data_IF_508048439530
#
_entry.id   IF_508048439530
#
_cell.length_a   1.000
_cell.length_b   1.000
_cell.length_c   1.000
_cell.angle_alpha   90.00
_cell.angle_beta   90.00
_cell.angle_gamma   90.00
#
_symmetry.space_group_name_H-M   'P 1'
#
loop_
_entity.id
_entity.type
_entity.pdbx_description
1 polymer ?
#
# COMPACT_ATOMS: atom_id res chain seq x y z
N UNK A 1 32.48 12.97 -23.74
CA UNK A 1 31.97 14.37 -23.65
C UNK A 1 30.72 14.28 -22.89
N UNK A 2 30.05 14.54 -21.84
CA UNK A 2 31.03 15.55 -21.20
C UNK A 2 30.07 16.90 -20.74
N UNK A 3 29.53 17.30 -19.74
CA UNK A 3 28.68 18.45 -19.77
C UNK A 3 27.27 17.77 -18.66
N UNK A 4 28.09 17.89 -17.11
CA UNK A 4 27.25 18.91 -15.95
C UNK A 4 27.26 20.32 -16.31
N UNK A 5 26.80 21.06 -15.35
CA UNK A 5 26.28 21.28 -14.21
C UNK A 5 24.99 21.91 -14.08
N UNK A 6 24.29 22.14 -13.01
CA UNK A 6 24.96 22.59 -11.89
C UNK A 6 24.12 22.72 -10.17
N UNK A 7 24.47 22.59 -9.32
CA UNK A 7 24.11 22.53 -8.04
C UNK A 7 24.38 24.11 -7.41
N UNK A 8 23.13 24.89 -6.62
CA UNK A 8 23.52 25.66 -6.25
C UNK A 8 22.63 25.69 -4.85
N UNK A 9 23.06 25.17 -3.69
CA UNK A 9 22.61 26.24 -2.58
C UNK A 9 24.28 26.28 -1.88
N UNK A 10 24.26 27.12 -0.86
CA UNK A 10 23.55 28.24 0.33
C UNK A 10 23.50 29.48 -0.07
N UNK A 11 22.99 30.59 0.62
CA UNK A 11 23.76 31.44 1.23
C UNK A 11 22.56 32.07 2.63
N UNK A 12 23.25 31.80 3.76
CA UNK A 12 23.02 32.16 4.95
C UNK A 12 23.59 33.98 4.68
N UNK A 13 23.02 34.38 6.02
CA UNK A 13 23.52 35.69 6.95
C UNK A 13 22.41 37.16 7.09
N UNK A 14 22.12 37.65 8.30
CA UNK A 14 21.76 38.91 8.77
C UNK A 14 20.99 39.89 8.08
N UNK A 15 20.68 40.75 8.86
CA UNK A 15 20.68 41.14 9.82
C UNK A 15 19.30 41.60 10.49
N UNK A 16 18.50 41.83 11.61
CA UNK A 16 18.44 42.36 12.26
C UNK A 16 18.26 44.18 12.49
N UNK A 17 16.63 44.00 13.06
CA UNK A 17 16.44 45.50 13.53
C UNK A 17 15.19 45.25 14.63
N UNK A 18 15.50 45.35 15.80
CA UNK A 18 15.00 45.70 16.99
C UNK A 18 14.96 47.46 17.33
N UNK A 19 13.54 47.06 17.19
CA UNK A 19 13.18 48.82 17.99
C UNK A 19 12.08 48.70 18.97
N UNK A 20 11.27 49.70 19.81
CA UNK A 20 11.88 49.63 21.39
C UNK A 20 10.20 49.44 21.93
N UNK A 21 10.87 48.55 23.26
CA UNK A 21 8.89 48.66 24.06
C UNK A 21 8.89 50.16 24.09
N UNK A 22 7.63 50.53 23.90
CA UNK A 22 6.49 51.22 24.53
C UNK A 22 6.10 51.26 25.96
N UNK A 23 6.31 51.82 27.02
CA UNK A 23 6.18 51.79 28.35
C UNK A 23 4.43 51.70 28.35
N UNK A 24 3.86 50.98 29.51
CA UNK A 24 2.42 50.76 29.40
C UNK A 24 1.97 52.23 30.03
N UNK A 25 1.09 52.26 29.51
CA UNK A 25 -0.12 53.32 30.35
C UNK A 25 -0.35 52.80 31.21
N UNK A 26 -0.72 54.11 32.15
CA UNK A 26 -1.50 53.63 33.44
C UNK A 26 -2.85 53.31 33.41
N UNK A 27 -3.47 51.86 34.28
CA UNK A 27 -4.80 51.62 33.97
C UNK A 27 -5.64 53.08 34.46
N UNK A 28 -6.94 53.15 33.72
CA UNK A 28 -8.27 54.33 33.91
C UNK A 28 -8.85 53.51 34.75
N UNK A 29 -9.20 54.17 35.68
CA UNK A 29 -10.62 53.12 36.65
C UNK A 29 -11.10 52.59 36.90
N UNK A 30 -11.13 51.37 37.29
CA UNK A 30 -11.99 50.49 36.72
C UNK A 30 -13.58 51.21 37.25
N UNK A 31 -14.56 51.53 36.26
CA UNK A 31 -16.31 51.54 36.13
C UNK A 31 -16.94 50.32 36.88
N UNK A 32 -17.16 50.45 38.21
CA UNK A 32 -18.04 49.92 38.96
C UNK A 32 -19.24 49.05 38.19
N UNK A 33 -18.73 47.55 38.12
CA UNK A 33 -20.14 46.93 37.35
C UNK A 33 -21.07 46.81 38.16
N UNK A 34 -22.35 46.54 38.14
CA UNK A 34 -23.32 46.41 38.83
C UNK A 34 -23.63 44.68 39.70
N UNK A 35 -23.10 45.05 40.98
CA UNK A 35 -23.19 43.66 41.71
C UNK A 35 -24.38 42.87 41.66
N UNK A 36 -24.42 41.89 40.78
CA UNK A 36 -25.13 40.42 40.98
C UNK A 36 -25.75 39.73 42.03
N UNK A 37 -27.00 39.74 42.41
CA UNK A 37 -27.33 39.24 43.66
C UNK A 37 -27.04 37.68 43.40
N UNK A 38 -26.48 36.89 44.54
CA UNK A 38 -26.19 35.49 44.55
C UNK A 38 -27.25 35.08 44.14
N UNK A 39 -26.81 34.07 43.23
CA UNK A 39 -27.54 32.87 42.36
C UNK A 39 -27.80 31.82 43.16
N UNK A 40 -29.40 32.15 43.52
CA UNK A 40 -29.49 30.35 44.77
C UNK A 40 -29.24 29.50 44.37
N UNK A 41 -29.37 28.46 45.29
CA UNK A 41 -28.44 27.16 45.01
C UNK A 41 -29.81 26.17 44.16
N UNK A 42 -30.52 26.49 44.20
CA UNK A 42 -31.95 25.70 43.60
C UNK A 42 -31.64 26.45 42.03
N UNK A 43 -31.58 27.50 41.57
CA UNK A 43 -31.19 27.65 40.39
C UNK A 43 -29.77 27.69 39.85
N UNK A 44 -28.90 26.79 40.74
CA UNK A 44 -27.64 26.37 40.29
C UNK A 44 -28.05 24.81 40.08
N UNK A 45 -29.09 24.10 40.49
CA UNK A 45 -29.47 23.02 40.42
C UNK A 45 -30.02 22.70 39.21
N UNK A 46 -31.17 23.71 38.39
CA UNK A 46 -32.18 23.52 37.46
C UNK A 46 -30.74 23.61 36.18
N UNK A 47 -30.19 25.33 36.77
CA UNK A 47 -28.71 24.79 35.45
C UNK A 47 -28.27 23.67 35.19
N UNK A 48 -27.70 23.09 36.29
CA UNK A 48 -27.19 21.72 35.75
C UNK A 48 -27.77 20.63 35.09
N UNK A 49 -28.87 20.18 35.66
CA UNK A 49 -30.00 19.76 34.43
C UNK A 49 -30.05 19.88 33.44
N UNK A 50 -30.14 21.44 33.14
CA UNK A 50 -30.19 21.78 31.57
C UNK A 50 -29.14 21.83 31.03
N UNK A 51 -28.24 22.00 31.62
CA UNK A 51 -26.64 21.62 30.91
C UNK A 51 -26.14 20.65 30.70
N UNK A 52 -26.64 19.31 31.42
CA UNK A 52 -26.65 17.76 31.07
C UNK A 52 -27.68 17.47 29.90
N UNK A 53 -28.69 17.90 29.59
CA UNK A 53 -29.87 17.92 28.43
C UNK A 53 -29.59 18.58 27.81
N UNK A 54 -28.55 19.98 27.44
CA UNK A 54 -28.17 20.27 26.51
C UNK A 54 -26.98 19.47 25.51
N UNK A 55 -26.03 19.01 26.45
CA UNK A 55 -24.91 18.30 26.07
C UNK A 55 -25.42 17.23 25.57
N UNK A 56 -26.41 16.61 26.04
CA UNK A 56 -27.22 14.97 25.46
C UNK A 56 -27.93 15.36 24.46
N UNK A 57 -28.43 16.88 23.69
CA UNK A 57 -29.18 17.27 22.84
C UNK A 57 -28.03 17.67 21.11
N UNK A 58 -26.64 17.78 21.91
CA UNK A 58 -25.56 18.00 20.63
C UNK A 58 -25.35 19.81 20.99
N UNK A 59 -25.45 20.55 21.85
CA UNK A 59 -25.77 21.52 21.96
C UNK A 59 -24.61 21.80 23.21
N UNK A 60 -23.81 22.73 23.08
CA UNK A 60 -22.67 23.26 24.09
C UNK A 60 -23.50 23.65 25.18
N UNK A 61 -22.03 25.08 25.48
CA UNK A 61 -22.81 25.58 26.52
C UNK A 61 -24.28 26.32 26.89
N UNK A 62 -25.51 25.92 27.38
CA UNK A 62 -26.58 26.76 27.58
C UNK A 62 -26.29 28.57 27.67
N UNK A 63 -26.58 29.28 26.86
CA UNK A 63 -26.89 30.60 27.18
C UNK A 63 -28.26 30.80 28.18
N UNK A 64 -27.52 31.66 29.28
CA UNK A 64 -28.66 31.96 30.55
C UNK A 64 -28.30 33.08 30.21
N UNK A 65 -27.77 34.03 29.49
CA UNK A 65 -27.39 35.07 29.32
C UNK A 65 -28.35 36.15 28.05
N UNK A 66 -29.58 36.75 28.63
CA UNK A 66 -30.46 37.50 27.96
C UNK A 66 -29.60 38.01 26.39
N UNK A 67 -28.43 38.76 26.83
CA UNK A 67 -28.02 39.77 25.77
C UNK A 67 -26.84 38.50 24.97
N UNK A 68 -26.22 37.17 25.43
CA UNK A 68 -25.64 36.18 24.51
C UNK A 68 -26.96 35.41 23.59
N UNK A 69 -28.00 35.42 24.33
CA UNK A 69 -29.36 34.74 23.70
C UNK A 69 -29.79 35.34 22.71
N UNK A 70 -30.09 36.99 22.63
CA UNK A 70 -30.09 37.67 21.48
C UNK A 70 -29.40 38.02 20.23
N UNK A 71 -27.96 37.86 20.91
CA UNK A 71 -27.13 37.65 19.57
C UNK A 71 -27.38 36.63 19.15
N UNK A 72 -27.18 35.27 19.10
CA UNK A 72 -27.16 33.87 18.56
C UNK A 72 -28.50 33.93 18.04
N UNK A 73 -29.73 34.77 18.71
CA UNK A 73 -30.84 34.30 17.43
C UNK A 73 -30.70 35.22 16.50
N UNK A 74 -30.15 37.08 16.59
CA UNK A 74 -29.79 37.71 15.51
C UNK A 74 -28.71 37.38 14.56
N UNK A 75 -27.77 36.11 14.79
CA UNK A 75 -27.16 35.53 14.07
C UNK A 75 -27.88 34.32 13.23
N UNK A 76 -28.06 33.76 14.14
CA UNK A 76 -29.21 32.21 13.38
C UNK A 76 -30.10 33.26 12.14
N UNK A 77 -30.58 34.70 12.35
CA UNK A 77 -31.88 34.76 11.42
C UNK A 77 -30.87 35.76 10.78
N UNK A 78 -29.84 36.29 10.82
CA UNK A 78 -29.14 37.41 9.79
C UNK A 78 -28.38 36.08 8.94
N UNK A 79 -27.92 35.36 9.42
CA UNK A 79 -26.85 34.35 8.62
C UNK A 79 -27.89 33.37 7.58
N UNK A 80 -28.93 33.21 7.82
CA UNK A 80 -30.08 32.16 7.47
C UNK A 80 -30.71 32.52 6.18
N UNK A 81 -30.43 34.45 6.01
CA UNK A 81 -31.41 35.60 5.26
C UNK A 81 -32.53 34.96 5.07
N UNK A 82 -33.72 34.42 5.66
CA UNK A 82 -35.04 34.25 5.60
C UNK A 82 -35.97 34.22 7.10
N UNK A 83 -36.84 34.68 7.20
CA UNK A 83 -38.03 34.57 8.08
C UNK A 83 -38.63 33.58 8.53
N UNK A 84 -38.29 32.97 9.71
CA UNK A 84 -38.33 31.76 10.74
C UNK A 84 -39.37 32.46 11.40
N UNK A 85 -40.22 30.88 12.20
CA UNK A 85 -41.14 30.97 13.09
C UNK A 85 -40.42 30.72 14.52
N UNK A 86 -40.63 31.30 15.66
CA UNK A 86 -40.30 30.47 17.19
C UNK A 86 -40.33 29.10 16.90
N UNK A 87 -41.04 27.91 16.23
CA UNK A 87 -40.42 26.10 16.45
C UNK A 87 -39.10 26.51 15.38
N UNK A 88 -39.06 27.13 14.33
CA UNK A 88 -37.69 27.13 12.92
C UNK A 88 -36.57 27.55 14.42
N UNK A 89 -36.62 28.69 15.00
CA UNK A 89 -35.54 29.48 15.49
C UNK A 89 -35.61 28.43 16.68
N UNK A 90 -36.34 27.31 17.61
CA UNK A 90 -36.12 26.78 18.43
C UNK A 90 -35.50 25.35 17.90
N UNK A 91 -35.85 25.12 16.84
CA UNK A 91 -34.98 24.08 16.65
C UNK A 91 -33.44 24.57 15.53
N UNK A 92 -33.44 25.34 15.31
CA UNK A 92 -31.64 25.75 15.14
C UNK A 92 -31.01 26.30 16.51
N UNK A 93 -31.66 26.49 16.99
CA UNK A 93 -30.60 26.94 18.27
C UNK A 93 -30.79 25.82 20.18
N UNK A 94 -31.51 24.73 18.92
CA UNK A 94 -31.87 23.48 20.06
C UNK A 94 -30.70 23.31 21.10
N UNK A 95 -30.77 23.33 22.34
CA UNK A 95 -29.75 23.28 23.12
C UNK A 95 -28.83 24.38 23.49
N UNK A 96 -28.74 25.64 23.04
CA UNK A 96 -28.15 26.71 23.38
C UNK A 96 -29.20 27.55 23.98
N UNK A 97 -30.42 27.96 23.59
CA UNK A 97 -31.02 28.89 23.88
C UNK A 97 -32.29 28.08 24.66
N UNK A 98 -32.78 28.26 25.92
CA UNK A 98 -34.13 27.42 26.50
C UNK A 98 -35.72 28.43 25.80
N UNK A 99 -36.41 27.18 25.51
CA UNK A 99 -37.57 28.11 24.40
C UNK A 99 -38.02 29.14 25.58
N UNK A 100 -38.16 29.35 27.02
CA UNK A 100 -38.73 30.24 27.79
C UNK A 100 -37.74 31.45 27.32
N UNK A 101 -36.89 31.18 27.21
CA UNK A 101 -35.44 32.39 27.23
C UNK A 101 -35.92 32.94 25.64
N UNK A 102 -35.71 32.13 24.63
CA UNK A 102 -36.06 32.49 23.09
C UNK A 102 -37.55 33.81 22.95
N UNK A 103 -38.15 32.72 23.66
CA UNK A 103 -39.57 34.03 23.24
C UNK A 103 -39.71 35.62 24.14
N UNK A 104 -39.07 35.51 25.78
CA UNK A 104 -38.81 37.01 25.81
C UNK A 104 -37.59 37.51 25.44
N UNK A 105 -36.53 36.64 24.45
CA UNK A 105 -35.46 37.76 23.89
C UNK A 105 -36.08 38.23 22.60
N UNK A 106 -36.96 37.57 21.95
CA UNK A 106 -37.92 37.67 20.72
C UNK A 106 -38.57 38.87 20.56
N UNK A 107 -40.11 39.15 21.96
CA UNK A 107 -40.79 40.39 22.38
C UNK A 107 -39.32 41.32 22.53
N UNK A 108 -38.40 41.31 22.83
CA UNK A 108 -37.86 42.46 23.23
C UNK A 108 -36.64 42.92 22.35
N UNK A 109 -36.92 42.01 21.46
CA UNK A 109 -35.93 42.33 20.09
C UNK A 109 -36.79 42.95 18.85
N UNK A 110 -38.09 42.56 18.96
CA UNK A 110 -38.70 43.42 18.23
C UNK A 110 -39.03 44.96 18.57
N UNK A 111 -38.92 46.00 17.34
CA UNK A 111 -39.45 47.13 17.42
C UNK A 111 -40.79 47.16 17.17
N UNK A 112 -41.38 47.42 18.76
CA UNK A 112 -42.60 48.15 19.03
C UNK A 112 -43.30 49.19 18.35
N UNK A 113 -43.21 50.01 17.88
CA UNK A 113 -42.93 51.28 16.90
C UNK A 113 -43.15 50.74 15.72
N UNK A 114 -42.86 50.00 14.91
CA UNK A 114 -42.88 49.96 13.77
C UNK A 114 -44.14 49.13 13.17
N UNK A 115 -45.10 49.82 12.70
CA UNK A 115 -46.15 49.11 12.28
C UNK A 115 -46.29 48.34 10.77
N UNK A 116 -46.56 46.83 10.91
CA UNK A 116 -46.73 45.70 9.81
C UNK A 116 -46.38 46.58 8.33
N UNK A 117 -45.17 46.99 7.82
CA UNK A 117 -44.98 47.18 6.38
C UNK A 117 -45.26 46.74 5.34
N UNK A 118 -46.02 45.62 5.52
CA UNK A 118 -46.84 44.40 4.75
C UNK A 118 -48.57 44.80 5.26
N UNK A 119 -48.55 45.15 6.11
CA UNK A 119 -50.13 45.41 6.03
C UNK A 119 -50.70 45.86 5.22
N UNK A 120 -51.77 45.52 4.50
CA UNK A 120 -52.04 45.88 3.41
C UNK A 120 -52.83 47.25 3.99
N UNK A 121 -52.65 48.67 3.55
CA UNK A 121 -53.66 49.79 3.30
C UNK A 121 -54.71 49.18 2.28
N UNK A 122 -55.62 48.68 3.10
CA UNK A 122 -56.97 48.64 3.42
C UNK A 122 -57.65 49.83 4.06
N UNK A 123 -56.99 50.77 3.82
CA UNK A 123 -58.16 51.85 3.60
C UNK A 123 -58.72 52.45 2.89
N UNK A 124 -60.13 51.21 2.97
CA UNK A 124 -61.05 51.33 2.29
C UNK A 124 -61.28 52.41 2.35
N UNK A 125 -61.97 53.65 1.04
CA UNK A 125 -62.27 54.91 0.77
C UNK A 125 -63.82 54.48 1.05
N UNK A 126 -64.23 55.06 2.22
CA UNK A 126 -65.73 55.42 2.40
C UNK A 126 -65.52 56.87 3.20
N UNK A 127 -66.31 57.84 2.52
CA UNK A 127 -66.56 58.96 2.43
C UNK A 127 -67.03 59.46 3.85
N UNK A 128 -66.53 60.08 4.89
CA UNK A 128 -67.73 61.20 5.44
C UNK A 128 -66.97 62.32 6.97
N UNK A 129 -67.19 63.28 6.61
CA UNK A 129 -66.57 64.38 7.50
C UNK A 129 -66.38 64.07 9.01
N UNK A 130 -65.01 64.22 9.96
CA UNK A 130 -65.03 65.66 10.61
C UNK A 130 -63.62 65.49 11.09
N UNK A 131 -63.11 66.83 11.13
CA UNK A 131 -61.67 67.47 11.97
C UNK A 131 -61.77 66.44 13.45
N UNK A 132 -61.07 66.45 14.03
CA UNK A 132 -60.71 66.19 15.55
C UNK A 132 -59.40 65.67 15.46
N UNK A 133 -59.10 66.89 16.23
CA UNK A 133 -57.80 67.73 16.30
C UNK A 133 -56.65 66.36 16.91
N UNK A 134 -55.83 66.04 15.96
CA UNK A 134 -54.07 65.22 16.39
C UNK A 134 -53.32 65.67 17.29
N UNK A 135 -53.58 65.47 18.51
CA UNK A 135 -52.53 65.41 19.57
C UNK A 135 -51.33 64.83 18.68
N UNK A 136 -50.56 66.19 18.32
CA UNK A 136 -48.86 65.53 17.65
C UNK A 136 -48.21 65.40 18.97
N UNK A 137 -48.02 64.10 19.57
CA UNK A 137 -46.95 63.02 20.12
C UNK A 137 -45.89 63.39 19.37
N UNK A 138 -44.71 63.99 19.56
CA UNK A 138 -43.43 64.19 18.79
C UNK A 138 -42.76 63.07 19.04
N UNK A 139 -42.89 61.49 18.41
CA UNK A 139 -41.84 60.73 18.57
C UNK A 139 -40.34 61.33 18.06
N UNK A 140 -39.30 61.25 19.11
CA UNK A 140 -38.26 62.01 18.85
C UNK A 140 -37.46 60.32 18.39
N UNK A 141 -36.81 60.59 16.93
CA UNK A 141 -36.39 59.60 16.26
C UNK A 141 -34.89 59.91 17.04
N UNK A 142 -34.85 58.97 17.88
CA UNK A 142 -33.72 59.25 18.69
C UNK A 142 -32.27 58.11 17.31
N UNK A 143 -31.89 59.24 16.47
CA UNK A 143 -30.78 59.02 15.37
C UNK A 143 -29.32 58.96 16.57
N UNK A 144 -29.48 57.99 17.38
CA UNK A 144 -28.63 57.65 18.71
C UNK A 144 -28.39 56.69 17.93
N UNK A 145 -26.95 56.50 17.18
CA UNK A 145 -26.15 55.43 17.22
C UNK A 145 -25.72 54.31 18.42
N UNK A 146 -26.45 53.12 18.45
CA UNK A 146 -27.01 52.39 19.52
C UNK A 146 -25.43 51.90 19.90
N UNK A 147 -25.45 52.02 21.32
CA UNK A 147 -24.22 51.40 22.06
C UNK A 147 -24.05 50.31 21.31
N UNK A 148 -22.55 49.27 20.80
CA UNK A 148 -22.06 48.29 21.04
C UNK A 148 -23.24 46.98 21.65
N UNK A 149 -24.06 46.75 21.20
CA UNK A 149 -24.60 45.49 22.05
C UNK A 149 -26.36 45.76 21.97
N UNK A 150 -26.94 46.68 21.90
CA UNK A 150 -28.34 46.67 21.79
C UNK A 150 -28.87 46.05 20.50
N UNK A 151 -29.33 44.85 21.09
CA UNK A 151 -30.35 44.53 19.87
C UNK A 151 -31.82 44.85 19.89
N UNK A 152 -32.18 45.83 20.29
CA UNK A 152 -33.40 46.62 20.57
C UNK A 152 -33.46 46.89 18.84
N UNK A 153 -34.64 46.73 18.48
CA UNK A 153 -35.72 47.07 17.12
C UNK A 153 -34.38 46.31 15.55
N UNK A 154 -33.56 45.37 16.15
CA UNK A 154 -33.33 44.60 15.34
C UNK A 154 -33.80 43.62 14.53
N UNK A 155 -35.17 43.28 14.93
CA UNK A 155 -35.95 42.36 14.08
C UNK A 155 -37.12 42.71 13.76
N UNK A 156 -37.89 42.50 12.47
CA UNK A 156 -39.49 43.26 12.33
C UNK A 156 -40.26 41.60 12.43
N UNK A 157 -41.36 41.75 13.10
CA UNK A 157 -42.60 40.40 12.75
C UNK A 157 -43.36 40.42 12.11
N UNK A 158 -44.22 39.33 11.39
CA UNK A 158 -45.12 39.67 10.44
C UNK A 158 -45.90 38.50 11.31
N UNK A 159 -46.74 39.17 11.54
CA UNK A 159 -48.52 38.08 12.73
C UNK A 159 -48.64 37.18 11.57
N UNK A 160 -48.65 36.17 12.22
CA UNK A 160 -49.67 35.40 11.56
C UNK A 160 -51.00 35.13 12.32
N UNK A 161 -51.57 33.97 11.53
CA UNK A 161 -53.25 33.85 11.85
C UNK A 161 -52.86 33.12 13.66
N UNK A 162 -52.03 32.84 13.77
CA UNK A 162 -51.74 32.25 15.70
C UNK A 162 -50.15 32.72 16.24
N UNK A 163 -50.02 32.20 17.19
CA UNK A 163 -48.28 32.50 17.59
C UNK A 163 -47.58 31.62 17.15
N UNK A 164 -47.98 30.44 16.33
CA UNK A 164 -46.72 29.85 15.84
C UNK A 164 -46.31 29.96 14.42
N UNK A 165 -47.18 30.87 13.95
CA UNK A 165 -47.69 31.26 11.99
C UNK A 165 -46.73 32.40 12.07
N UNK A 166 -46.25 33.23 13.63
CA UNK A 166 -45.78 34.51 14.15
C UNK A 166 -44.15 34.17 12.93
N UNK A 167 -43.46 35.24 11.72
CA UNK A 167 -42.46 35.11 11.42
C UNK A 167 -41.79 36.34 11.69
N UNK A 168 -40.60 36.04 12.66
CA UNK A 168 -39.14 36.94 12.58
C UNK A 168 -38.08 36.66 11.31
N UNK A 169 -37.72 38.40 11.51
CA UNK A 169 -37.09 38.70 10.31
C UNK A 169 -35.99 39.69 10.51
N UNK A 170 -34.68 39.83 10.27
CA UNK A 170 -33.87 40.90 10.42
C UNK A 170 -34.41 42.23 9.35
N UNK A 171 -33.90 43.08 10.36
CA UNK A 171 -34.82 44.16 9.23
C UNK A 171 -32.84 44.89 8.40
N UNK A 172 -33.14 44.27 7.05
CA UNK A 172 -32.52 44.44 5.96
C UNK A 172 -32.25 46.32 5.44
N UNK A 173 -33.41 46.82 5.76
CA UNK A 173 -32.96 48.25 5.36
C UNK A 173 -31.87 49.09 6.40
N UNK A 174 -31.75 48.93 7.47
CA UNK A 174 -30.99 49.26 8.37
C UNK A 174 -29.29 49.00 7.51
N UNK A 175 -29.09 48.14 6.72
CA UNK A 175 -27.85 47.40 6.15
C UNK A 175 -27.42 48.67 5.41
N UNK A 176 -26.11 48.96 5.04
CA UNK A 176 -25.54 49.34 3.85
C UNK A 176 -25.85 49.64 2.23
N UNK A 177 -26.12 51.09 2.12
CA UNK A 177 -26.90 50.79 0.57
C UNK A 177 -28.71 51.11 0.96
N UNK A 178 -28.82 51.14 2.07
CA UNK A 178 -30.72 51.21 2.40
C UNK A 178 -31.11 49.71 2.25
N UNK A 179 -30.49 48.59 2.32
CA UNK A 179 -30.98 47.11 1.96
C UNK A 179 -31.09 47.04 0.18
N UNK A 180 -30.22 48.23 -0.26
CA UNK A 180 -30.22 47.91 -2.15
C UNK A 180 -29.35 47.23 -2.20
N UNK A 181 -28.56 46.75 -1.49
CA UNK A 181 -27.07 45.23 -1.73
C UNK A 181 -26.02 46.85 -2.05
N UNK A 182 -24.79 45.83 -2.29
CA UNK A 182 -23.80 46.28 -3.23
C UNK A 182 -23.73 47.45 -4.31
N UNK A 183 -23.24 48.17 -4.09
CA UNK A 183 -23.33 49.02 -5.97
C UNK A 183 -22.91 48.66 -6.88
N UNK A 184 -23.22 48.96 -8.09
CA UNK A 184 -22.74 48.18 -9.27
C UNK A 184 -21.65 47.34 -9.69
N UNK A 185 -20.49 48.59 -9.91
CA UNK A 185 -19.62 48.02 -9.39
C UNK A 185 -18.38 47.69 -8.48
N UNK A 186 -19.04 47.58 -6.99
CA UNK A 186 -18.49 46.43 -5.74
C UNK A 186 -19.23 45.19 -6.44
N UNK A 187 -20.59 45.26 -6.85
CA UNK A 187 -21.40 44.05 -7.51
C UNK A 187 -20.30 43.17 -8.65
N UNK A 188 -20.05 44.31 -9.62
CA UNK A 188 -19.11 43.66 -10.57
C UNK A 188 -17.98 42.92 -10.60
N UNK A 189 -17.22 43.17 -9.33
CA UNK A 189 -15.59 43.22 -8.86
C UNK A 189 -16.14 42.06 -8.12
N UNK A 190 -17.47 41.58 -7.31
CA UNK A 190 -17.38 40.43 -6.86
C UNK A 190 -17.56 39.05 -7.38
N UNK A 191 -18.57 39.66 -8.94
CA UNK A 191 -18.67 38.73 -9.75
C UNK A 191 -17.65 38.01 -10.36
N UNK A 192 -16.55 39.31 -10.68
CA UNK A 192 -15.04 38.54 -11.59
C UNK A 192 -14.33 38.20 -10.37
N UNK A 193 -14.29 38.10 -9.16
CA UNK A 193 -13.36 37.33 -7.93
C UNK A 193 -14.02 36.29 -8.08
N UNK A 194 -15.78 35.97 -7.83
CA UNK A 194 -16.20 34.41 -7.77
C UNK A 194 -15.64 33.89 -9.05
N UNK A 195 -15.86 34.50 -10.01
CA UNK A 195 -15.68 33.14 -11.52
C UNK A 195 -13.88 33.14 -11.64
N UNK A 196 -12.89 33.98 -10.67
CA UNK A 196 -11.43 33.82 -11.07
C UNK A 196 -11.68 32.47 -9.73
N UNK A 197 -11.90 32.51 -8.84
CA UNK A 197 -12.23 31.78 -7.56
C UNK A 197 -12.31 30.85 -7.35
N UNK A 198 -13.75 30.13 -8.98
CA UNK A 198 -14.19 29.21 -9.34
C UNK A 198 -13.07 28.48 -10.17
N UNK A 199 -12.29 29.11 -11.22
CA UNK A 199 -11.36 28.82 -12.39
C UNK A 199 -10.34 27.93 -11.49
N UNK A 200 -9.58 29.06 -10.81
CA UNK A 200 -8.44 28.18 -9.63
C UNK A 200 -8.94 26.62 -8.67
N UNK A 201 -10.27 27.19 -8.28
CA UNK A 201 -10.75 25.63 -7.65
C UNK A 201 -10.84 24.71 -8.76
N UNK A 202 -11.31 24.82 -10.00
CA UNK A 202 -10.89 23.61 -11.11
C UNK A 202 -9.96 23.47 -11.32
N UNK A 203 -8.88 24.41 -11.18
CA UNK A 203 -7.66 23.91 -11.67
C UNK A 203 -6.49 23.64 -10.59
N UNK A 204 -6.82 23.47 -9.43
CA UNK A 204 -6.47 22.86 -8.19
C UNK A 204 -7.03 21.15 -8.08
N UNK A 205 -8.58 21.22 -8.53
CA UNK A 205 -8.98 20.33 -8.65
C UNK A 205 -8.79 18.94 -9.57
N UNK A 206 -7.54 20.11 -10.75
CA UNK A 206 -7.44 18.97 -11.91
C UNK A 206 -6.05 18.36 -11.34
N UNK A 207 -5.20 19.20 -10.36
CA UNK A 207 -3.89 19.31 -9.86
C UNK A 207 -4.21 17.94 -9.24
N UNK A 208 -4.98 18.02 -8.36
CA UNK A 208 -5.34 16.69 -7.21
C UNK A 208 -5.92 15.87 -8.25
N UNK A 209 -5.84 15.56 -9.13
CA UNK A 209 -6.63 14.35 -9.56
C UNK A 209 -5.27 13.94 -10.46
N UNK A 210 -4.68 14.61 -11.43
CA UNK A 210 -3.47 13.86 -11.97
C UNK A 210 -1.49 14.11 -10.16
N UNK A 211 -1.98 14.75 -9.62
CA UNK A 211 -1.04 13.95 -8.37
C UNK A 211 -1.93 12.46 -7.90
N UNK A 212 -3.11 12.35 -7.79
CA UNK A 212 -3.09 11.09 -7.44
C UNK A 212 -3.37 9.91 -8.22
N UNK A 213 -3.56 10.59 -9.15
CA UNK A 213 -3.00 9.42 -10.61
C UNK A 213 -1.33 9.12 -10.86
N UNK A 214 -0.51 10.17 -10.27
CA UNK A 214 0.75 9.82 -10.06
C UNK A 214 0.97 8.97 -9.07
N UNK A 215 0.47 9.35 -7.65
CA UNK A 215 0.98 8.98 -6.46
C UNK A 215 0.11 7.30 -6.54
N UNK A 216 -1.27 7.07 -7.12
CA UNK A 216 -1.39 5.10 -7.78
C UNK A 216 -0.08 4.77 -8.71
N UNK A 217 0.53 5.47 -9.65
CA UNK A 217 1.10 4.94 -10.42
C UNK A 217 2.59 4.68 -9.97
N UNK A 218 3.05 5.21 -8.94
CA UNK A 218 4.42 4.97 -8.35
C UNK A 218 3.97 4.03 -6.96
N UNK A 219 2.79 3.77 -6.75
CA UNK A 219 2.47 2.47 -5.78
C UNK A 219 2.11 1.78 -6.16
N UNK A 220 2.06 1.52 -7.59
CA UNK A 220 1.99 0.29 -8.17
C UNK A 220 3.34 -0.19 -9.06
N UNK A 221 4.61 0.40 -8.66
CA UNK A 221 5.79 0.47 -8.76
C UNK A 221 6.21 -0.66 -7.77
N UNK A 222 6.93 -1.90 -8.00
CA UNK A 222 8.20 -2.07 -7.04
C UNK A 222 8.58 -1.69 -6.31
N UNK A 223 8.76 -2.64 -5.03
CA UNK A 223 9.44 -1.59 -3.70
C UNK A 223 11.13 -1.48 -4.51
N UNK A 224 12.02 -1.02 -3.85
CA UNK A 224 13.53 -0.78 -4.34
C UNK A 224 14.06 -2.83 -3.40
N UNK A 225 13.00 -2.60 -2.43
CA UNK A 225 13.54 -4.22 -1.47
C UNK A 225 12.88 -4.77 -1.92
N UNK A 226 11.55 -4.93 -2.63
CA UNK A 226 11.31 -5.99 -3.46
C UNK A 226 12.39 -6.63 -5.13
N UNK A 227 12.59 -5.54 -5.55
CA UNK A 227 14.10 -5.58 -6.53
C UNK A 227 14.85 -6.35 -6.35
N UNK A 228 15.66 -5.78 -5.00
CA UNK A 228 16.70 -6.44 -4.39
C UNK A 228 16.73 -7.52 -3.89
N UNK A 229 15.65 -8.04 -3.34
CA UNK A 229 14.86 -9.90 -3.08
C UNK A 229 15.13 -10.44 -4.69
N UNK A 230 14.22 -9.70 -5.78
CA UNK A 230 14.33 -10.44 -6.67
C UNK A 230 15.72 -10.19 -7.55
N UNK A 231 16.43 -9.62 -7.40
CA UNK A 231 17.69 -9.55 -8.07
C UNK A 231 18.65 -10.30 -7.78
N UNK A 232 18.69 -10.55 -6.55
CA UNK A 232 19.33 -11.37 -5.52
C UNK A 232 18.63 -13.01 -5.78
N UNK A 233 17.69 -13.08 -5.97
CA UNK A 233 17.19 -14.34 -6.88
C UNK A 233 17.85 -14.85 -7.67
N UNK A 234 17.34 -13.74 -8.88
CA UNK A 234 17.91 -13.82 -10.20
C UNK A 234 19.79 -14.55 -10.43
N UNK A 235 20.51 -13.57 -9.46
CA UNK A 235 22.05 -13.74 -9.18
C UNK A 235 22.24 -15.50 -8.80
N UNK A 236 21.10 -15.70 -7.58
CA UNK A 236 21.34 -17.10 -7.26
C UNK A 236 21.14 -18.52 -8.06
N UNK A 237 20.14 -17.81 -9.33
CA UNK A 237 20.03 -18.82 -10.10
C UNK A 237 21.03 -18.55 -11.10
N UNK A 238 21.32 -17.75 -11.26
CA UNK A 238 22.61 -17.53 -12.31
C UNK A 238 23.70 -18.70 -11.71
N UNK A 239 24.19 -18.57 -10.79
CA UNK A 239 25.41 -19.22 -10.24
C UNK A 239 25.04 -20.32 -10.02
N UNK A 240 23.96 -20.82 -9.98
CA UNK A 240 23.50 -22.61 -9.88
C UNK A 240 23.74 -22.79 -11.20
N UNK A 241 22.68 -22.22 -12.45
CA UNK A 241 22.93 -22.53 -13.43
C UNK A 241 24.83 -22.36 -14.02
N UNK A 242 25.21 -21.90 -13.79
CA UNK A 242 26.81 -21.57 -13.94
C UNK A 242 27.44 -22.63 -13.40
N UNK A 243 27.42 -22.99 -12.43
CA UNK A 243 28.03 -24.47 -11.55
C UNK A 243 27.81 -25.39 -12.20
N UNK A 244 26.09 -25.71 -13.02
CA UNK A 244 25.94 -26.90 -13.82
C UNK A 244 26.22 -27.09 -14.73
N UNK A 245 26.63 -25.75 -15.52
CA UNK A 245 27.47 -25.51 -17.06
C UNK A 245 28.75 -26.13 -16.84
N UNK A 246 29.07 -25.85 -15.63
CA UNK A 246 30.34 -25.90 -15.78
C UNK A 246 30.95 -27.85 -15.20
N UNK A 247 30.13 -28.40 -14.37
CA UNK A 247 29.76 -29.83 -13.90
C UNK A 247 29.17 -30.83 -15.60
N UNK A 248 28.24 -30.19 -16.48
CA UNK A 248 28.30 -30.31 -17.67
C UNK A 248 29.45 -30.59 -18.53
N UNK A 249 30.06 -29.89 -18.58
CA UNK A 249 31.18 -29.68 -19.12
C UNK A 249 32.50 -30.62 -19.17
N UNK A 250 32.45 -30.54 -17.84
CA UNK A 250 33.10 -32.04 -17.19
C UNK A 250 33.06 -33.19 -17.73
N UNK A 251 31.35 -33.60 -17.82
CA UNK A 251 30.75 -34.81 -19.04
C UNK A 251 31.02 -34.85 -20.64
N UNK A 252 30.67 -33.73 -20.86
CA UNK A 252 31.08 -33.66 -22.25
C UNK A 252 32.68 -33.91 -22.79
N UNK A 253 33.38 -33.67 -21.52
CA UNK A 253 34.99 -34.04 -21.71
C UNK A 253 35.10 -35.94 -21.64
N UNK A 254 34.07 -36.36 -20.79
CA UNK A 254 34.01 -37.27 -20.56
C UNK A 254 33.67 -38.78 -21.67
N UNK A 255 32.50 -38.20 -22.49
CA UNK A 255 31.97 -38.55 -23.58
C UNK A 255 32.97 -38.92 -24.73
N UNK A 256 33.64 -37.91 -25.17
CA UNK A 256 34.66 -37.99 -25.77
C UNK A 256 36.08 -38.97 -25.74
N UNK A 257 35.98 -39.12 -24.59
CA UNK A 257 36.89 -39.79 -23.28
C UNK A 257 36.48 -41.76 -23.44
N UNK A 258 35.31 -41.42 -23.23
CA UNK A 258 34.40 -42.87 -23.61
C UNK A 258 34.22 -43.09 -24.70
N UNK A 259 33.75 -42.51 -26.08
CA UNK A 259 34.00 -43.41 -27.13
C UNK A 259 35.06 -43.50 -27.45
N UNK A 260 36.55 -42.48 -27.42
CA UNK A 260 37.74 -43.27 -27.47
C UNK A 260 38.27 -44.55 -26.54
N UNK A 261 37.70 -44.64 -25.80
CA UNK A 261 38.03 -45.92 -24.61
C UNK A 261 37.29 -46.81 -24.99
N UNK A 262 36.32 -47.07 -25.64
CA UNK A 262 34.88 -47.91 -26.39
C UNK A 262 36.26 -48.35 -27.47
N UNK A 263 36.45 -47.73 -28.50
CA UNK A 263 37.07 -47.91 -29.85
C UNK A 263 38.25 -48.62 -29.53
N UNK A 264 38.99 -48.25 -28.45
CA UNK A 264 40.37 -49.32 -28.28
C UNK A 264 39.70 -50.48 -27.34
N UNK A 265 38.51 -50.82 -26.62
CA UNK A 265 38.61 -52.03 -26.23
C UNK A 265 37.58 -52.82 -27.43
N UNK A 266 36.97 -52.42 -28.36
CA UNK A 266 36.73 -52.55 -29.60
C UNK A 266 37.38 -53.41 -30.56
N UNK A 267 38.40 -52.58 -30.66
CA UNK A 267 39.53 -52.80 -31.48
C UNK A 267 40.64 -53.63 -30.88
N UNK A 268 41.08 -53.68 -29.40
CA UNK A 268 41.71 -55.14 -28.94
C UNK A 268 41.29 -55.93 -29.28
N UNK A 269 39.39 -56.49 -28.33
CA UNK A 269 38.63 -57.40 -28.65
C UNK A 269 38.62 -58.11 -30.02
N UNK A 270 38.89 -57.02 -31.12
CA UNK A 270 38.70 -57.52 -32.68
C UNK A 270 40.09 -58.63 -32.75
N UNK A 271 41.24 -57.22 -32.43
CA UNK A 271 42.40 -58.51 -32.35
C UNK A 271 42.71 -59.90 -31.63
N UNK A 272 42.12 -59.63 -30.64
CA UNK A 272 41.98 -61.02 -30.10
C UNK A 272 41.31 -62.08 -30.42
N UNK A 273 40.10 -61.93 -30.88
CA UNK A 273 39.05 -62.49 -31.55
C UNK A 273 40.01 -63.31 -32.70
N UNK A 274 40.26 -62.18 -33.68
CA UNK A 274 41.54 -62.71 -34.41
C UNK A 274 42.68 -63.69 -34.22
N UNK A 275 43.50 -63.33 -33.56
CA UNK A 275 44.25 -63.96 -33.02
C UNK A 275 43.94 -65.70 -32.87
N UNK A 276 42.61 -65.47 -31.48
CA UNK A 276 42.13 -66.84 -31.41
C UNK A 276 41.30 -67.80 -32.38
N UNK A 277 41.17 -66.97 -33.27
CA UNK A 277 40.88 -67.69 -34.42
C UNK A 277 42.10 -68.10 -35.46
N UNK A 278 42.72 -67.89 -36.13
CA UNK A 278 43.94 -67.94 -36.13
C UNK A 278 44.53 -69.05 -35.49
N UNK A 279 44.93 -69.16 -34.21
CA UNK A 279 45.25 -70.23 -33.20
C UNK A 279 44.12 -71.33 -33.48
N UNK A 280 43.26 -71.20 -33.52
CA UNK A 280 41.89 -72.65 -33.57
C UNK A 280 42.46 -73.07 -35.14
N UNK A 281 42.48 -72.13 -36.08
CA UNK A 281 42.62 -72.77 -37.34
C UNK A 281 44.38 -73.52 -37.67
N UNK A 282 45.00 -73.14 -36.96
CA UNK A 282 46.01 -73.83 -36.83
C UNK A 282 46.33 -75.15 -36.12
N UNK A 283 45.40 -74.64 -34.96
CA UNK A 283 45.39 -76.52 -34.09
C UNK A 283 44.92 -77.70 -34.68
N UNK A 284 43.45 -77.11 -35.45
CA UNK A 284 42.81 -78.26 -36.72
C UNK A 284 43.82 -78.42 -37.57
N UNK A 285 44.39 -77.60 -38.39
CA UNK A 285 45.22 -77.83 -39.34
C UNK A 285 46.37 -78.76 -38.94
N UNK A 286 46.85 -78.51 -38.13
CA UNK A 286 48.10 -79.56 -37.10
C UNK A 286 47.15 -80.90 -36.69
N UNK A 287 46.05 -81.01 -36.09
CA UNK A 287 45.28 -82.63 -35.71
C UNK A 287 45.08 -83.25 -37.14
N UNK A 288 44.80 -82.70 -38.55
CA UNK A 288 44.61 -83.17 -39.93
C UNK A 288 46.06 -83.74 -40.15
N UNK A 289 47.35 -83.08 -40.22
CA UNK A 289 48.25 -83.00 -40.93
C UNK A 289 49.27 -84.18 -40.05
N UNK A 290 48.58 -84.51 -38.65
CA UNK A 290 49.65 -85.29 -38.24
C UNK A 290 48.22 -86.51 -37.90
N UNK A 291 47.75 -87.14 -38.11
CA UNK A 291 46.50 -87.82 -38.31
C UNK A 291 46.21 -88.11 -36.88
N UNK A 292 45.70 -87.23 -36.31
CA UNK A 292 45.10 -87.02 -34.71
C UNK A 292 46.32 -87.20 -33.81
N UNK A 293 47.52 -87.49 -34.37
CA UNK A 293 48.38 -87.13 -33.27
C UNK A 293 49.01 -86.37 -32.37
N UNK A 294 48.60 -84.95 -32.74
CA UNK A 294 48.01 -83.44 -31.93
C UNK A 294 46.76 -83.30 -31.94
N UNK A 295 46.23 -83.75 -31.14
CA UNK A 295 44.42 -83.89 -31.05
C UNK A 295 43.99 -82.25 -30.34
N UNK A 296 43.16 -81.98 -31.67
CA UNK A 296 43.04 -80.51 -31.67
C UNK A 296 41.66 -80.29 -30.20
N UNK A 297 40.90 -80.82 -29.95
CA UNK A 297 40.50 -80.87 -28.30
C UNK A 297 41.31 -81.31 -27.23
N UNK A 298 41.96 -81.88 -27.54
CA UNK A 298 43.36 -82.31 -26.08
C UNK A 298 43.69 -81.43 -26.04
N UNK A 299 44.09 -80.31 -26.93
CA UNK A 299 45.26 -78.80 -26.77
C UNK A 299 44.62 -78.32 -26.02
N UNK A 300 42.61 -77.73 -26.61
CA UNK A 300 42.07 -76.57 -25.77
C UNK A 300 41.40 -77.08 -24.72
N UNK A 301 42.22 -78.30 -24.30
CA UNK A 301 41.07 -78.84 -23.07
C UNK A 301 42.36 -78.64 -21.64
N UNK A 302 43.22 -78.39 -22.55
CA UNK A 302 44.62 -78.72 -21.79
C UNK A 302 45.15 -80.15 -21.33
N UNK A 303 44.49 -81.33 -21.46
CA UNK A 303 44.69 -82.10 -21.32
C UNK A 303 45.80 -83.18 -22.20
N UNK A 304 46.26 -82.35 -23.39
CA UNK A 304 46.80 -82.78 -24.44
C UNK A 304 48.48 -83.71 -24.03
N UNK A 305 49.35 -83.00 -23.12
CA UNK A 305 51.07 -83.37 -22.60
C UNK A 305 51.09 -84.08 -22.05
N UNK A 306 50.54 -85.65 -22.42
CA UNK A 306 51.34 -86.96 -21.88
C UNK A 306 52.55 -87.01 -22.34
N UNK A 307 53.59 -86.55 -22.12
CA UNK A 307 55.09 -87.62 -22.80
C UNK A 307 55.93 -86.47 -23.63
N UNK A 308 57.14 -86.67 -22.66
CA UNK A 308 58.43 -86.03 -23.45
C UNK A 308 58.31 -84.17 -23.33
N UNK A 309 57.42 -83.82 -24.17
CA UNK A 309 57.87 -82.27 -24.52
C UNK A 309 56.21 -82.09 -23.77
N UNK A 310 55.63 -82.50 -22.83
CA UNK A 310 54.94 -81.77 -21.69
C UNK A 310 55.21 -80.76 -20.84
N UNK A 311 56.92 -80.19 -20.98
CA UNK A 311 57.66 -79.79 -20.26
C UNK A 311 57.30 -78.31 -20.42
N UNK A 312 57.50 -78.40 -22.17
CA UNK A 312 57.09 -76.94 -23.19
C UNK A 312 56.50 -76.22 -23.54
N UNK A 313 55.05 -77.60 -23.63
CA UNK A 313 54.21 -77.09 -24.30
C UNK A 313 52.64 -76.82 -23.64
N UNK A 314 52.80 -77.41 -21.95
CA UNK A 314 51.60 -77.30 -21.18
C UNK A 314 51.32 -75.58 -21.05
N UNK A 315 52.02 -74.91 -21.47
CA UNK A 315 51.83 -73.50 -20.59
C UNK A 315 51.36 -72.27 -22.00
N UNK A 316 49.71 -72.78 -22.68
CA UNK A 316 49.59 -71.85 -23.49
C UNK A 316 48.29 -71.98 -22.92
N UNK A 317 48.23 -71.23 -21.93
CA UNK A 317 47.20 -71.15 -20.80
C UNK A 317 46.53 -70.48 -21.74
N UNK A 318 45.19 -70.69 -22.19
CA UNK A 318 44.44 -69.93 -23.18
C UNK A 318 43.39 -69.49 -21.85
N UNK A 319 43.75 -68.14 -21.52
CA UNK A 319 42.81 -67.93 -20.26
C UNK A 319 41.34 -68.25 -20.44
N UNK A 320 41.10 -69.15 -19.66
CA UNK A 320 39.20 -68.94 -19.82
C UNK A 320 38.95 -67.49 -19.43
N UNK A 321 37.52 -67.28 -20.63
CA UNK A 321 37.35 -65.77 -20.36
C UNK A 321 36.76 -65.55 -18.58
N UNK A 322 36.61 -66.48 -17.98
CA UNK A 322 36.46 -66.15 -16.68
C UNK A 322 37.52 -65.72 -15.62
N UNK A 323 38.39 -66.54 -16.26
CA UNK A 323 39.58 -66.15 -15.89
C UNK A 323 40.75 -64.25 -16.04
N UNK A 324 40.40 -64.35 -17.06
CA UNK A 324 40.39 -63.35 -17.90
C UNK A 324 39.83 -62.15 -17.26
N UNK A 325 38.39 -62.04 -16.97
CA UNK A 325 37.18 -61.35 -16.38
C UNK A 325 37.36 -61.39 -14.72
N UNK A 326 38.34 -61.95 -13.95
CA UNK A 326 38.68 -62.17 -12.50
C UNK A 326 39.85 -61.25 -12.42
N UNK A 327 40.77 -61.25 -13.21
CA UNK A 327 41.98 -60.68 -13.38
C UNK A 327 41.70 -59.21 -13.74
N UNK A 328 40.93 -59.07 -14.53
CA UNK A 328 40.21 -57.61 -14.60
C UNK A 328 39.62 -56.95 -13.62
N UNK A 329 39.01 -57.90 -12.91
CA UNK A 329 38.25 -57.08 -11.45
C UNK A 329 39.29 -57.28 -10.50
N UNK A 330 40.05 -57.69 -10.26
CA UNK A 330 40.93 -57.61 -9.45
C UNK A 330 42.12 -56.65 -9.69
N UNK A 331 42.79 -56.34 -10.85
CA UNK A 331 43.45 -55.19 -11.30
C UNK A 331 42.39 -53.91 -11.16
N UNK A 332 40.96 -53.91 -11.49
CA UNK A 332 40.13 -52.92 -11.52
C UNK A 332 39.94 -52.40 -9.51
N UNK A 333 39.73 -53.23 -8.89
CA UNK A 333 39.87 -53.33 -7.88
C UNK A 333 41.31 -52.71 -6.86
N UNK A 334 42.59 -52.76 -7.63
CA UNK A 334 43.71 -52.29 -7.17
C UNK A 334 43.72 -50.67 -8.00
N UNK A 335 43.03 -50.59 -8.66
CA UNK A 335 43.38 -49.50 -9.27
C UNK A 335 41.77 -48.42 -8.94
N UNK A 336 41.13 -48.52 -7.96
CA UNK A 336 40.33 -47.85 -7.55
C UNK A 336 40.69 -46.58 -6.49
N UNK A 337 41.10 -45.63 -7.07
CA UNK A 337 40.97 -44.43 -6.25
C UNK A 337 40.72 -44.34 -4.83
N UNK A 338 41.74 -45.08 -3.78
CA UNK A 338 40.84 -44.59 -2.45
C UNK A 338 41.02 -43.11 -2.23
N UNK A 339 39.25 -42.98 -2.31
CA UNK A 339 38.41 -42.14 -2.08
C UNK A 339 38.89 -41.61 -0.55
N UNK A 340 39.80 -40.93 -0.17
CA UNK A 340 40.09 -40.32 1.29
C UNK A 340 38.55 -39.66 1.11
N UNK A 341 38.35 -39.54 2.22
CA UNK A 341 36.61 -39.46 3.18
C UNK A 341 37.01 -37.29 2.46
N UNK A 342 36.68 -37.14 2.18
CA UNK A 342 36.64 -35.54 2.13
C UNK A 342 35.51 -35.58 3.24
N UNK A 343 35.47 -34.72 4.55
CA UNK A 343 33.84 -34.62 5.28
C UNK A 343 33.56 -33.45 4.72
N UNK A 344 32.53 -33.07 3.71
CA UNK A 344 32.06 -32.07 3.12
C UNK A 344 30.56 -32.47 2.45
N UNK A 345 29.92 -31.36 3.59
CA UNK A 345 28.14 -31.73 3.25
C UNK A 345 27.89 -30.89 2.13
N UNK A 346 26.87 -31.53 0.64
CA UNK A 346 26.36 -31.08 0.10
C UNK A 346 26.09 -32.16 -1.59
N UNK A 347 24.66 -32.32 -1.42
CA UNK A 347 23.93 -32.46 -2.68
C UNK A 347 24.16 -33.82 -3.39
N UNK A 348 23.37 -34.43 -3.28
CA UNK A 348 22.82 -35.42 -4.35
C UNK A 348 22.94 -35.24 -5.95
N UNK A 349 24.34 -35.75 -6.60
CA UNK A 349 24.55 -36.27 -7.49
C UNK A 349 23.81 -37.95 -7.86
N UNK A 350 23.57 -38.14 -8.88
CA UNK A 350 22.90 -39.69 -8.89
C UNK A 350 24.02 -40.86 -8.59
N UNK A 351 23.29 -41.27 -7.39
CA UNK A 351 24.10 -41.95 -6.49
C UNK A 351 25.06 -43.11 -6.91
N UNK A 352 26.53 -43.50 -7.03
CA UNK A 352 27.36 -44.42 -7.88
C UNK A 352 27.00 -45.49 -6.36
N UNK A 353 25.44 -46.55 -7.52
CA UNK A 353 25.63 -47.38 -6.71
C UNK A 353 26.85 -48.44 -6.03
N UNK A 354 27.21 -48.69 -4.83
CA UNK A 354 28.21 -49.09 -4.47
C UNK A 354 28.47 -50.37 -4.96
N UNK A 355 27.31 -51.17 -4.97
CA UNK A 355 27.26 -52.16 -5.89
C UNK A 355 27.14 -52.75 -6.92
N UNK A 356 27.10 -51.76 -7.73
CA UNK A 356 27.86 -51.82 -8.90
C UNK A 356 28.68 -52.25 -9.34
N UNK A 357 29.15 -53.28 -10.07
CA UNK A 357 30.10 -53.97 -10.90
C UNK A 357 30.40 -53.45 -12.06
N UNK A 358 29.61 -53.38 -13.36
CA UNK A 358 29.59 -53.19 -14.59
C UNK A 358 28.49 -53.38 -15.57
N UNK A 359 28.52 -53.45 -16.51
CA UNK A 359 27.19 -53.82 -17.32
C UNK A 359 27.51 -54.96 -18.02
N UNK A 360 26.82 -56.03 -18.27
CA UNK A 360 26.92 -57.39 -19.46
C UNK A 360 25.78 -57.06 -20.65
N UNK A 361 26.44 -58.05 -21.16
CA UNK A 361 25.02 -58.11 -22.24
C UNK A 361 24.44 -59.11 -22.05
N UNK A 362 23.05 -59.25 -21.74
CA UNK A 362 21.78 -60.56 -21.80
C UNK A 362 21.68 -61.02 -23.21
N UNK A 363 21.01 -62.31 -23.00
CA UNK A 363 21.06 -63.20 -23.94
C UNK A 363 20.50 -62.39 -25.95
N UNK A 364 19.68 -61.25 -25.40
CA UNK A 364 18.96 -60.38 -26.19
C UNK A 364 19.88 -59.19 -27.05
N UNK A 365 21.57 -59.15 -26.57
CA UNK A 365 22.12 -57.73 -27.05
C UNK A 365 22.32 -56.70 -26.28
N UNK A 366 21.42 -56.85 -25.15
CA UNK A 366 21.22 -55.36 -24.70
C UNK A 366 21.98 -55.29 -23.24
N UNK A 367 22.38 -54.48 -22.98
CA UNK A 367 23.33 -54.00 -21.61
C UNK A 367 22.66 -54.03 -20.53
N UNK A 368 23.14 -54.97 -19.53
CA UNK A 368 22.51 -55.18 -18.20
C UNK A 368 22.95 -54.95 -17.40
N UNK A 369 22.59 -54.37 -16.00
CA UNK A 369 23.98 -53.81 -15.18
C UNK A 369 23.79 -54.85 -14.17
N UNK A 370 25.06 -55.00 -13.67
CA UNK A 370 25.62 -56.58 -12.81
C UNK A 370 26.00 -55.53 -11.54
N UNK A 371 25.13 -56.29 -10.59
CA UNK A 371 25.35 -55.80 -9.26
C UNK A 371 26.36 -56.69 -8.56
N UNK A 372 26.94 -56.72 -6.98
CA UNK A 372 27.74 -57.52 -6.21
C UNK A 372 26.23 -58.34 -5.46
N UNK A 373 25.69 -58.91 -5.23
CA UNK A 373 25.31 -60.00 -4.56
C UNK A 373 25.23 -59.37 -3.24
N UNK A 374 24.05 -58.63 -2.27
CA UNK A 374 23.97 -58.06 -0.83
C UNK A 374 24.25 -59.30 -0.07
N UNK A 375 25.06 -59.76 0.67
CA UNK A 375 24.68 -60.70 1.37
C UNK A 375 23.46 -60.53 2.44
N UNK A 376 22.36 -61.26 2.34
CA UNK A 376 21.23 -61.42 2.99
C UNK A 376 21.74 -61.89 4.19
N UNK A 377 21.16 -60.91 4.92
CA UNK A 377 21.30 -61.33 7.09
C UNK A 377 20.68 -62.57 7.36
#
# INVERSE_FOLDING_TARGET
RGKKPAASEPAAAEDGESKPAAKPASPAKPVSKPVSKPVSKKSLEVYKKWQAEADKMGGGKITVDKSDAKKAIFDVLHDSFKPMNVNGLYQSLKGVVPRALLNSCLEEMIDKDTGNPFAADDSSDDDDDKPKKKKKSKAKSDDGAGAPGSFACSLRLKTGRNVNNNLYYVDHKKLANNGNGLPPHERNELHAEKERSRAEHGALLQQCKQTGAEAARLDGEPRNEELEVELSSFESTLAETSEGLEVARGYAGNEKHAKGLQKAIDSLGGTWRKRKRSCMEFLLNMDEATDGKVDFKKCLKGEGAVGFLSEYFSRIDIDSDEMAIEGAVQFAQRKRPKVLSSKGTGQAGPKSDANFVGVKLGAGGRPERVFLPVPVP
#
